data_IF_924848082670
#
_entry.id   IF_924848082670
#
_cell.length_a   1.000
_cell.length_b   1.000
_cell.length_c   1.000
_cell.angle_alpha   90.00
_cell.angle_beta   90.00
_cell.angle_gamma   90.00
#
_symmetry.space_group_name_H-M   'P 1'
#
loop_
_entity.id
_entity.type
_entity.pdbx_description
1 polymer ?
#
# COMPACT_ATOMS: atom_id res chain seq x y z
N UNK A 1 45.22 -14.95 -19.65
CA UNK A 1 45.40 -13.75 -18.74
C UNK A 1 44.08 -12.78 -18.85
N UNK A 2 43.09 -12.94 -18.23
CA UNK A 2 41.67 -12.59 -17.52
C UNK A 2 42.23 -10.67 -17.50
N UNK A 3 41.71 -9.91 -18.64
CA UNK A 3 41.52 -8.26 -17.98
C UNK A 3 40.74 -8.03 -17.14
N UNK A 4 41.80 -8.00 -16.21
CA UNK A 4 41.14 -6.96 -14.65
C UNK A 4 40.13 -6.00 -15.41
N UNK A 5 38.81 -6.26 -15.52
CA UNK A 5 38.20 -5.00 -15.56
C UNK A 5 37.84 -3.66 -14.50
N UNK A 6 37.73 -2.31 -14.36
CA UNK A 6 38.30 -1.59 -13.70
C UNK A 6 37.65 -2.25 -12.51
N UNK A 7 38.09 -1.66 -10.98
CA UNK A 7 37.42 -2.30 -9.78
C UNK A 7 36.16 -1.42 -9.58
N UNK A 8 34.70 -1.43 -9.41
CA UNK A 8 33.75 -0.81 -8.85
C UNK A 8 34.43 0.66 -7.76
N UNK A 9 34.24 1.37 -7.79
CA UNK A 9 34.82 2.28 -7.03
C UNK A 9 34.40 2.05 -5.94
N UNK A 10 34.63 1.69 -4.70
CA UNK A 10 34.57 1.52 -3.45
C UNK A 10 34.24 3.03 -2.59
N UNK A 11 32.94 2.99 -2.32
CA UNK A 11 32.37 4.28 -1.51
C UNK A 11 31.55 5.05 -2.58
N UNK A 12 31.14 5.28 -3.64
CA UNK A 12 29.78 5.38 -3.52
C UNK A 12 28.39 4.64 -3.29
N UNK A 13 27.75 5.60 -2.19
CA UNK A 13 26.42 5.41 -1.44
C UNK A 13 25.66 4.76 -2.35
N UNK A 14 24.57 3.99 -2.15
CA UNK A 14 23.58 3.98 -3.09
C UNK A 14 22.84 4.80 -3.03
N UNK A 15 22.88 5.43 -4.50
CA UNK A 15 21.92 6.58 -4.67
C UNK A 15 20.80 6.24 -5.01
N UNK A 16 19.16 7.09 -4.83
CA UNK A 16 17.91 6.64 -5.84
C UNK A 16 17.94 7.28 -7.14
N UNK A 17 18.94 6.69 -7.84
CA UNK A 17 19.00 6.80 -9.34
C UNK A 17 18.08 5.94 -9.97
N UNK A 18 18.17 6.49 -11.39
CA UNK A 18 17.28 5.55 -12.58
C UNK A 18 17.74 4.47 -12.62
N UNK A 19 18.95 4.06 -12.26
CA UNK A 19 19.25 2.67 -11.84
C UNK A 19 18.76 1.38 -10.75
N UNK A 20 18.43 2.36 -10.10
CA UNK A 20 17.71 1.70 -8.73
C UNK A 20 16.61 1.01 -8.84
N UNK A 21 16.00 2.59 -10.14
CA UNK A 21 14.14 1.82 -10.20
C UNK A 21 14.58 0.95 -11.48
N UNK A 22 15.27 0.99 -12.67
CA UNK A 22 15.24 -0.40 -13.48
C UNK A 22 15.76 -1.11 -13.00
N UNK A 23 16.75 -1.72 -11.67
CA UNK A 23 17.01 -2.65 -10.89
C UNK A 23 15.54 -2.94 -10.39
N UNK A 24 15.19 -2.24 -9.69
CA UNK A 24 13.98 -2.60 -8.90
C UNK A 24 12.38 -2.94 -9.66
N UNK A 25 12.54 -2.50 -10.86
CA UNK A 25 11.55 -2.84 -11.89
C UNK A 25 11.74 -4.23 -12.87
N UNK A 26 13.22 -4.60 -12.16
CA UNK A 26 13.77 -6.09 -13.14
C UNK A 26 13.46 -7.00 -11.88
N UNK A 27 13.59 -6.73 -10.42
CA UNK A 27 12.85 -7.44 -9.46
C UNK A 27 11.62 -8.06 -9.54
N UNK A 28 10.46 -6.92 -9.66
CA UNK A 28 9.52 -7.08 -9.65
C UNK A 28 9.01 -8.09 -10.94
N UNK A 29 9.38 -7.82 -11.77
CA UNK A 29 9.27 -8.88 -13.33
C UNK A 29 9.12 -10.69 -12.68
N UNK A 30 10.36 -10.84 -11.80
CA UNK A 30 10.60 -12.07 -11.50
C UNK A 30 9.20 -12.20 -10.20
N UNK A 31 8.94 -11.42 -9.64
CA UNK A 31 7.78 -11.48 -8.68
C UNK A 31 6.13 -11.84 -9.42
N UNK A 32 6.27 -11.14 -10.64
CA UNK A 32 4.95 -10.94 -11.38
C UNK A 32 5.56 -11.65 -13.04
N UNK A 33 5.95 -13.28 -12.93
CA UNK A 33 5.72 -13.53 -13.95
C UNK A 33 5.09 -13.20 -15.62
N UNK A 34 3.78 -13.30 -14.80
CA UNK A 34 2.44 -13.33 -15.66
C UNK A 34 1.51 -12.50 -15.03
N UNK A 35 0.37 -12.01 -16.01
CA UNK A 35 -0.81 -11.31 -15.41
C UNK A 35 -1.95 -12.21 -14.90
N UNK A 36 -1.50 -13.55 -14.75
CA UNK A 36 -2.31 -14.83 -14.53
C UNK A 36 -1.56 -15.75 -13.58
N UNK A 37 -0.72 -15.42 -13.26
CA UNK A 37 0.21 -16.04 -12.17
C UNK A 37 -0.48 -16.00 -10.91
N UNK A 38 -0.21 -17.34 -9.80
CA UNK A 38 -0.71 -17.27 -8.16
C UNK A 38 -0.50 -16.16 -7.86
N UNK A 39 0.53 -15.19 -8.07
CA UNK A 39 1.27 -13.66 -7.19
C UNK A 39 0.26 -12.91 -7.60
N UNK A 40 -0.13 -12.49 -9.07
CA UNK A 40 -0.93 -11.65 -9.68
C UNK A 40 -2.28 -12.22 -9.14
N UNK A 41 -2.74 -13.10 -8.65
CA UNK A 41 -4.47 -12.94 -8.04
C UNK A 41 -4.07 -12.83 -6.88
N UNK A 42 -3.27 -12.90 -6.17
CA UNK A 42 -3.05 -12.56 -4.84
C UNK A 42 -3.32 -10.93 -4.98
N UNK A 43 -2.18 -10.31 -5.64
CA UNK A 43 -2.24 -9.25 -5.41
C UNK A 43 -3.78 -8.71 -5.78
N UNK A 44 -4.06 -9.25 -6.86
CA UNK A 44 -5.80 -8.54 -7.10
C UNK A 44 -6.48 -8.75 -6.00
N UNK A 45 -6.52 -10.02 -5.43
CA UNK A 45 -7.43 -10.28 -4.02
C UNK A 45 -6.85 -9.18 -3.10
N UNK A 46 -5.96 -8.70 -2.71
CA UNK A 46 -5.59 -7.78 -2.06
C UNK A 46 -5.89 -6.62 -2.10
N UNK A 47 -5.56 -5.93 -3.65
CA UNK A 47 -6.83 -5.11 -3.95
C UNK A 47 -7.88 -5.04 -3.61
N UNK A 48 -8.52 -6.01 -3.74
CA UNK A 48 -10.32 -5.57 -3.25
C UNK A 48 -10.26 -5.67 -2.01
N UNK A 49 -9.92 -6.32 -1.18
CA UNK A 49 -9.74 -6.45 0.32
C UNK A 49 -9.50 -5.06 0.57
N UNK A 50 -8.17 -4.34 0.20
CA UNK A 50 -7.81 -3.31 0.56
C UNK A 50 -8.78 -2.24 0.24
N UNK A 51 -9.50 -2.27 -0.52
CA UNK A 51 -10.49 -1.17 -0.98
C UNK A 51 -11.93 -1.62 -0.19
N UNK A 52 -12.35 -2.87 -0.27
CA UNK A 52 -13.67 -2.95 0.88
C UNK A 52 -13.15 -2.59 2.51
N UNK A 53 -12.38 -3.02 2.33
CA UNK A 53 -11.61 -2.32 4.14
C UNK A 53 -11.68 -0.74 4.09
N UNK A 54 -11.20 -0.24 2.90
CA UNK A 54 -11.48 1.25 3.12
C UNK A 54 -12.64 1.61 2.75
N UNK A 55 -13.64 1.24 2.42
CA UNK A 55 -15.63 1.25 2.14
C UNK A 55 -15.73 1.11 3.58
N UNK A 56 -15.54 0.03 4.29
CA UNK A 56 -15.88 -0.07 5.84
C UNK A 56 -15.50 0.88 6.59
N UNK A 57 -14.34 0.84 6.62
CA UNK A 57 -13.92 1.97 7.58
C UNK A 57 -14.40 3.36 7.06
N UNK A 58 -14.85 3.82 5.89
CA UNK A 58 -15.60 5.03 5.74
C UNK A 58 -16.91 5.20 6.00
N UNK A 59 -17.77 4.26 6.21
CA UNK A 59 -18.81 3.82 6.95
C UNK A 59 -18.58 3.92 8.43
N UNK A 60 -18.01 3.39 9.53
CA UNK A 60 -17.81 3.33 10.08
C UNK A 60 -17.95 4.88 10.50
N UNK A 61 -16.86 5.65 9.69
CA UNK A 61 -16.36 7.28 10.48
C UNK A 61 -17.06 8.13 10.05
N UNK A 62 -18.98 7.70 9.69
CA UNK A 62 -19.78 8.35 9.45
C UNK A 62 -21.09 7.99 10.77
N UNK A 63 -20.76 6.82 11.41
CA UNK A 63 -21.56 6.46 12.50
C UNK A 63 -21.58 7.72 13.64
N UNK A 64 -20.66 7.76 13.93
CA UNK A 64 -21.00 9.31 15.28
C UNK A 64 -21.48 10.29 14.65
N UNK A 65 -22.05 10.87 13.68
CA UNK A 65 -22.25 11.99 13.15
C UNK A 65 -23.95 11.60 13.11
N UNK A 66 -24.11 10.03 13.03
CA UNK A 66 -25.48 9.51 12.88
C UNK A 66 -26.24 9.80 14.06
N UNK A 67 -25.13 9.10 15.24
CA UNK A 67 -25.91 9.10 16.35
C UNK A 67 -26.09 10.21 16.93
N UNK A 68 -25.04 11.81 16.64
CA UNK A 68 -25.40 12.75 17.25
C UNK A 68 -27.43 13.51 16.67
N UNK A 69 -27.22 12.97 15.53
CA UNK A 69 -28.44 12.91 15.03
C UNK A 69 -30.07 12.01 15.92
N UNK A 70 -29.75 11.03 15.88
CA UNK A 70 -30.78 10.14 16.67
C UNK A 70 -30.70 10.32 18.16
N UNK A 71 -29.61 10.72 19.14
CA UNK A 71 -29.92 11.69 19.89
C UNK A 71 -30.20 12.70 20.20
N UNK A 72 -30.14 13.46 19.36
CA UNK A 72 -30.88 14.61 19.32
C UNK A 72 -32.33 14.68 19.43
N UNK A 73 -32.60 13.65 18.31
CA UNK A 73 -34.13 13.34 18.21
C UNK A 73 -34.90 12.56 19.41
N UNK A 74 -34.32 11.82 20.16
CA UNK A 74 -34.52 11.65 21.88
C UNK A 74 -35.18 10.13 20.91
N UNK A 75 -34.38 9.14 19.85
CA UNK A 75 -35.27 8.21 19.03
C UNK A 75 -34.27 7.01 19.63
N UNK A 76 -35.01 5.66 21.26
CA UNK A 76 -34.67 4.61 21.46
C UNK A 76 -34.68 3.57 19.92
N UNK A 77 -35.22 3.62 19.26
CA UNK A 77 -35.24 2.48 18.73
C UNK A 77 -34.33 2.71 17.05
N UNK A 78 -34.10 3.89 16.81
CA UNK A 78 -33.10 4.41 15.58
C UNK A 78 -31.71 4.14 16.41
N UNK A 79 -31.53 3.90 17.82
CA UNK A 79 -30.38 4.08 18.59
C UNK A 79 -29.98 2.88 18.48
N UNK A 80 -30.97 1.89 19.15
CA UNK A 80 -30.40 0.30 18.90
C UNK A 80 -30.31 -0.46 17.36
N UNK A 81 -30.67 0.03 16.17
CA UNK A 81 -30.67 0.25 15.27
C UNK A 81 -29.34 0.24 15.00
N UNK A 82 -28.67 1.38 14.87
CA UNK A 82 -27.60 1.84 14.76
C UNK A 82 -26.34 1.51 15.52
N UNK A 83 -26.78 0.49 16.80
CA UNK A 83 -25.49 0.34 17.67
C UNK A 83 -25.43 -1.05 17.18
N UNK A 84 -26.50 -1.43 16.52
CA UNK A 84 -26.20 -2.89 16.22
C UNK A 84 -25.26 -3.41 14.89
N UNK A 85 -25.90 -2.50 13.91
CA UNK A 85 -25.28 -2.03 12.76
C UNK A 85 -23.58 -1.64 13.06
N UNK A 86 -23.25 -0.69 13.67
CA UNK A 86 -21.95 -0.50 15.10
C UNK A 86 -21.27 -1.66 14.82
N UNK A 87 -22.06 -2.26 15.90
CA UNK A 87 -20.91 -4.06 15.91
C UNK A 87 -21.06 -4.42 15.20
N UNK A 88 -21.87 -4.69 13.95
CA UNK A 88 -21.39 -5.40 12.84
C UNK A 88 -20.36 -4.84 11.94
N UNK A 89 -20.06 -3.73 11.68
CA UNK A 89 -19.65 -2.46 10.98
C UNK A 89 -17.65 -3.25 11.54
N UNK A 90 -17.66 -2.81 13.16
CA UNK A 90 -16.73 -2.97 13.42
C UNK A 90 -16.25 -4.38 13.62
N UNK A 91 -17.00 -5.50 13.63
CA UNK A 91 -16.46 -6.55 13.60
C UNK A 91 -15.81 -6.94 12.02
N UNK A 92 -16.92 -7.07 11.33
CA UNK A 92 -16.62 -6.85 9.61
C UNK A 92 -15.37 -5.95 9.03
N UNK A 93 -14.68 -5.10 10.05
CA UNK A 93 -13.57 -4.30 10.01
C UNK A 93 -12.43 -5.15 10.54
N UNK A 94 -12.34 -5.60 11.67
CA UNK A 94 -11.62 -6.46 11.77
C UNK A 94 -11.41 -7.75 11.43
N UNK A 95 -12.33 -8.02 10.78
CA UNK A 95 -12.14 -9.15 9.41
C UNK A 95 -11.43 -9.16 8.62
N UNK A 96 -11.74 -8.13 7.98
CA UNK A 96 -10.91 -7.66 6.49
C UNK A 96 -9.84 -6.94 7.06
N UNK A 97 -9.37 -6.71 8.05
CA UNK A 97 -8.28 -6.16 8.28
C UNK A 97 -7.05 -7.60 8.76
N UNK A 98 -7.81 -8.40 9.57
CA UNK A 98 -7.01 -9.92 9.60
C UNK A 98 -6.70 -10.49 8.26
N UNK A 99 -7.88 -10.44 7.60
CA UNK A 99 -7.72 -11.24 6.14
C UNK A 99 -6.49 -10.49 5.15
N UNK A 100 -6.58 -8.92 5.04
CA UNK A 100 -5.22 -8.30 4.20
C UNK A 100 -4.05 -8.48 5.15
N UNK A 101 -4.03 -8.45 6.45
CA UNK A 101 -2.58 -9.27 6.83
C UNK A 101 -2.31 -10.37 6.63
N UNK A 102 -3.37 -11.25 6.44
CA UNK A 102 -3.05 -12.49 6.30
C UNK A 102 -2.55 -12.70 4.43
N UNK A 103 -3.16 -12.25 3.49
CA UNK A 103 -2.53 -12.06 2.40
C UNK A 103 -1.58 -11.40 2.15
N UNK A 104 -1.08 -10.55 2.75
CA UNK A 104 0.01 -9.90 2.68
C UNK A 104 1.16 -10.84 3.22
N UNK A 105 0.88 -11.45 4.34
CA UNK A 105 2.29 -12.55 4.92
C UNK A 105 1.85 -13.75 3.74
N UNK A 106 1.08 -14.54 3.13
CA UNK A 106 0.76 -15.03 2.26
C UNK A 106 1.88 -14.29 0.52
N UNK A 107 1.40 -13.65 0.37
CA UNK A 107 2.66 -13.47 -0.86
C UNK A 107 4.11 -12.69 -0.54
N UNK A 108 4.45 -12.46 0.85
CA UNK A 108 5.80 -12.68 1.57
C UNK A 108 6.14 -14.22 1.58
N UNK A 109 5.27 -15.11 1.76
CA UNK A 109 6.11 -16.51 1.46
C UNK A 109 6.37 -16.95 0.03
N UNK A 110 5.24 -16.23 -0.97
CA UNK A 110 5.36 -16.84 -2.15
C UNK A 110 6.41 -16.14 -2.81
N UNK A 111 6.37 -14.40 -2.66
CA UNK A 111 7.89 -13.27 -3.20
C UNK A 111 9.31 -14.29 -3.01
N UNK A 112 9.09 -14.46 -1.57
CA UNK A 112 10.54 -14.64 -0.94
C UNK A 112 11.18 -16.45 -1.57
N UNK A 113 9.89 -17.19 -2.23
CA UNK A 113 10.54 -18.23 -2.66
C UNK A 113 10.48 -18.76 -3.67
N UNK A 114 10.03 -17.71 -4.60
CA UNK A 114 10.67 -16.96 -6.34
C UNK A 114 11.43 -16.26 -6.55
N UNK A 115 11.89 -15.39 -5.12
CA UNK A 115 12.95 -14.70 -5.48
C UNK A 115 14.55 -15.20 -5.17
N UNK A 116 13.79 -15.94 -4.07
CA UNK A 116 15.68 -17.14 -3.62
C UNK A 116 15.63 -18.11 -4.73
N UNK A 117 14.65 -19.05 -5.13
CA UNK A 117 14.41 -19.87 -6.22
C UNK A 117 15.35 -19.45 -7.69
N UNK A 118 14.72 -17.81 -8.18
CA UNK A 118 15.53 -17.32 -9.05
C UNK A 118 16.94 -17.05 -8.55
N UNK A 119 17.38 -16.01 -7.80
CA UNK A 119 18.55 -16.23 -7.33
C UNK A 119 19.33 -17.75 -7.51
N UNK A 120 19.04 -18.56 -6.85
CA UNK A 120 19.53 -20.00 -6.78
C UNK A 120 20.11 -20.35 -8.39
N UNK A 121 19.12 -20.26 -9.04
CA UNK A 121 19.52 -20.58 -10.14
C UNK A 121 20.33 -19.92 -11.24
N UNK A 122 20.35 -18.38 -10.48
CA UNK A 122 21.67 -17.43 -11.05
C UNK A 122 23.12 -18.08 -10.82
N UNK A 123 22.64 -18.01 -9.63
CA UNK A 123 23.77 -18.22 -8.78
C UNK A 123 24.90 -19.68 -8.76
N UNK A 124 23.92 -20.99 -9.23
CA UNK A 124 24.75 -22.42 -9.37
C UNK A 124 24.85 -22.05 -10.77
N UNK A 125 24.28 -21.07 -11.46
CA UNK A 125 24.61 -21.07 -12.99
C UNK A 125 26.16 -21.47 -13.38
N UNK A 126 26.69 -22.61 -14.17
CA UNK A 126 27.94 -22.82 -14.16
C UNK A 126 29.52 -22.50 -13.26
N UNK A 127 30.12 -21.90 -13.51
CA UNK A 127 30.85 -21.21 -11.94
C UNK A 127 30.51 -20.13 -11.13
N UNK A 128 29.70 -19.68 -11.43
CA UNK A 128 29.35 -18.08 -10.78
C UNK A 128 29.55 -18.18 -9.19
N UNK A 129 29.64 -19.47 -8.54
CA UNK A 129 29.65 -19.42 -7.16
C UNK A 129 31.05 -19.08 -6.82
N UNK A 130 31.92 -20.00 -7.91
CA UNK A 130 33.22 -19.45 -7.60
C UNK A 130 33.87 -18.60 -8.21
N UNK A 131 33.18 -18.00 -8.73
CA UNK A 131 33.85 -16.40 -9.81
C UNK A 131 33.49 -15.27 -8.60
N UNK A 132 31.97 -15.29 -8.25
CA UNK A 132 31.93 -14.48 -6.98
C UNK A 132 32.52 -14.33 -5.38
N UNK A 133 32.80 -16.08 -5.21
CA UNK A 133 33.72 -15.99 -3.88
C UNK A 133 34.87 -15.83 -3.82
N UNK A 134 35.35 -16.04 -5.03
CA UNK A 134 37.14 -16.45 -4.98
C UNK A 134 37.73 -15.41 -6.10
N UNK A 135 37.06 -15.28 -7.51
CA UNK A 135 37.67 -14.48 -8.63
C UNK A 135 37.13 -13.10 -8.37
N UNK A 136 36.13 -12.54 -7.51
CA UNK A 136 35.63 -10.89 -7.81
C UNK A 136 35.64 -11.15 -6.23
N UNK A 137 35.91 -9.53 -6.30
CA UNK A 137 35.54 -9.40 -4.43
C UNK A 137 34.90 -7.88 -4.87
N UNK A 138 33.75 -8.13 -5.56
CA UNK A 138 32.40 -6.70 -5.87
C UNK A 138 31.39 -6.93 -5.26
N UNK A 139 31.52 -8.03 -4.80
CA UNK A 139 29.92 -8.37 -3.93
C UNK A 139 30.38 -9.14 -2.61
N UNK A 140 30.09 -8.28 -1.58
CA UNK A 140 30.69 -9.06 -0.21
C UNK A 140 28.85 -10.10 -0.06
N UNK A 141 29.53 -11.12 0.97
CA UNK A 141 28.58 -12.15 1.31
C UNK A 141 27.21 -12.47 0.67
N UNK A 142 27.38 -13.09 -0.92
CA UNK A 142 26.64 -13.52 -1.57
C UNK A 142 25.21 -14.01 -0.94
N UNK A 143 26.01 -15.39 -0.07
CA UNK A 143 25.11 -15.83 0.66
C UNK A 143 23.72 -15.70 1.98
N UNK A 144 24.91 -14.15 2.74
CA UNK A 144 23.60 -13.72 3.05
C UNK A 144 22.70 -13.00 2.48
N UNK A 145 23.30 -11.69 1.21
CA UNK A 145 22.51 -11.32 0.25
C UNK A 145 21.39 -12.42 -0.29
N UNK A 146 21.28 -13.50 -0.32
CA UNK A 146 20.24 -14.33 -1.09
C UNK A 146 19.10 -15.12 -0.03
N UNK A 147 19.46 -15.22 1.68
CA UNK A 147 19.12 -15.67 2.97
C UNK A 147 18.69 -14.53 3.31
N UNK A 148 19.46 -13.11 4.24
CA UNK A 148 18.74 -12.37 4.24
C UNK A 148 17.74 -10.89 3.62
N UNK A 149 18.79 -10.73 3.03
CA UNK A 149 18.52 -9.62 2.22
C UNK A 149 17.74 -9.73 1.43
N UNK A 150 17.26 -10.64 0.75
CA UNK A 150 15.61 -10.87 0.34
C UNK A 150 14.78 -11.49 0.64
N UNK A 151 14.73 -11.92 2.36
CA UNK A 151 13.86 -12.31 3.45
C UNK A 151 13.28 -10.79 3.74
N UNK A 152 14.22 -10.30 4.19
CA UNK A 152 13.99 -8.48 4.63
C UNK A 152 13.10 -7.45 3.42
N UNK A 153 13.64 -7.75 1.92
CA UNK A 153 12.91 -6.94 1.37
C UNK A 153 11.45 -7.77 1.09
N UNK A 154 11.55 -8.95 0.75
CA UNK A 154 10.09 -9.62 0.26
C UNK A 154 9.34 -9.27 1.81
N UNK A 155 9.54 -9.12 2.46
CA UNK A 155 8.65 -8.74 4.05
C UNK A 155 8.82 -7.61 3.93
N UNK A 156 9.12 -6.43 3.74
CA UNK A 156 9.27 -4.91 3.40
C UNK A 156 8.27 -4.78 2.87
N UNK A 157 8.17 -5.12 1.47
CA UNK A 157 7.13 -4.84 0.06
C UNK A 157 5.88 -5.68 0.20
N UNK A 158 5.71 -6.78 0.86
CA UNK A 158 4.45 -7.45 1.31
C UNK A 158 3.63 -6.39 2.25
N UNK A 159 4.82 -5.89 3.53
CA UNK A 159 4.09 -4.93 4.37
C UNK A 159 3.63 -3.91 3.98
N UNK A 160 4.16 -2.98 3.30
CA UNK A 160 3.84 -1.65 1.95
C UNK A 160 2.86 -1.82 1.06
N UNK A 161 2.37 -3.16 0.35
CA UNK A 161 1.91 -3.60 -0.84
C UNK A 161 0.43 -3.01 -0.66
N UNK A 162 -0.28 -3.41 0.67
CA UNK A 162 -1.79 -2.97 0.96
C UNK A 162 -1.26 -1.49 1.25
N UNK A 163 -0.73 -0.76 1.59
CA UNK A 163 -0.49 1.09 1.88
C UNK A 163 -0.04 1.60 0.67
N UNK A 164 0.51 0.98 -0.18
CA UNK A 164 0.95 2.13 -1.52
C UNK A 164 -0.35 1.50 -2.64
N UNK A 165 -1.29 0.62 -2.69
CA UNK A 165 -2.56 0.59 -2.84
C UNK A 165 -3.55 1.14 -2.80
N UNK A 166 -3.59 1.25 -1.38
CA UNK A 166 -4.71 2.37 -0.96
C UNK A 166 -4.41 3.74 -1.11
N UNK A 167 -2.67 4.12 -1.09
CA UNK A 167 -2.75 5.40 -0.62
C UNK A 167 -3.27 6.28 -1.90
N UNK A 168 -3.13 6.02 -3.10
CA UNK A 168 -3.10 7.01 -4.05
C UNK A 168 -5.41 6.96 -4.36
N UNK A 169 -5.78 6.08 -4.27
CA UNK A 169 -7.27 5.71 -3.79
C UNK A 169 -7.63 6.85 -3.01
N UNK A 170 -7.15 6.64 -1.19
CA UNK A 170 -7.11 7.42 -0.37
C UNK A 170 -7.42 8.97 -0.23
N UNK A 171 -5.57 9.57 -1.14
CA UNK A 171 -5.82 10.54 -1.31
C UNK A 171 -6.41 11.55 -2.07
N UNK A 172 -6.53 10.71 -3.33
CA UNK A 172 -7.97 11.21 -5.00
C UNK A 172 -9.01 11.47 -4.10
N UNK A 173 -9.75 10.33 -3.26
CA UNK A 173 -10.76 10.67 -2.83
C UNK A 173 -11.12 11.75 -1.65
N UNK A 174 -10.02 12.05 -0.74
CA UNK A 174 -10.05 12.76 0.03
C UNK A 174 -9.63 14.38 -0.58
N UNK A 175 -9.04 14.51 -1.39
CA UNK A 175 -9.06 15.71 -1.95
C UNK A 175 -10.17 16.17 -2.77
N UNK A 176 -10.68 15.26 -3.17
CA UNK A 176 -12.12 15.78 -4.12
C UNK A 176 -13.15 15.99 -2.80
N UNK A 177 -13.32 15.08 -1.48
CA UNK A 177 -14.18 15.22 -0.64
C UNK A 177 -14.13 16.89 -0.38
N UNK A 178 -12.42 17.08 -0.01
CA UNK A 178 -12.01 18.45 0.66
C UNK A 178 -12.95 19.85 0.05
N UNK A 179 -12.32 19.24 -1.68
CA UNK A 179 -12.75 20.42 -2.76
C UNK A 179 -13.90 20.60 -2.98
N UNK A 180 -14.93 19.69 -2.59
CA UNK A 180 -16.39 19.89 -2.67
C UNK A 180 -16.84 20.51 -1.48
N UNK A 181 -16.26 20.03 -0.38
CA UNK A 181 -17.00 20.58 0.75
C UNK A 181 -16.07 22.29 1.09
N UNK A 182 -15.34 22.89 0.28
CA UNK A 182 -14.89 24.08 -0.03
C UNK A 182 -15.89 24.84 -0.61
N UNK A 183 -16.07 23.96 -1.71
CA UNK A 183 -16.84 25.17 -2.90
C UNK A 183 -18.80 25.19 -2.32
N UNK A 184 -19.16 24.09 -1.43
CA UNK A 184 -20.31 24.63 -0.45
C UNK A 184 -20.33 25.21 0.23
N UNK A 185 -19.09 25.38 0.64
CA UNK A 185 -19.25 26.52 2.27
C UNK A 185 -18.72 27.66 1.31
N UNK A 186 -18.17 28.07 0.58
CA UNK A 186 -18.09 29.10 -0.10
C UNK A 186 -19.24 29.91 -1.05
N UNK A 187 -20.20 29.11 -1.60
CA UNK A 187 -21.52 29.53 -1.43
C UNK A 187 -22.58 29.94 -0.98
N UNK A 188 -22.58 29.08 0.35
CA UNK A 188 -23.28 29.38 1.51
C UNK A 188 -22.72 31.01 1.98
N UNK A 189 -20.97 31.33 2.10
CA UNK A 189 -20.97 32.68 2.75
C UNK A 189 -21.17 33.86 1.57
N UNK A 190 -20.78 33.56 0.53
CA UNK A 190 -21.28 34.15 -0.89
C UNK A 190 -22.69 34.64 -0.42
N UNK A 191 -23.86 33.54 -0.31
CA UNK A 191 -25.17 34.03 -0.28
C UNK A 191 -25.93 34.61 1.05
N UNK A 192 -24.91 33.93 2.34
CA UNK A 192 -25.63 34.91 3.22
C UNK A 192 -24.98 36.22 3.17
N UNK A 193 -23.78 36.85 2.70
CA UNK A 193 -23.25 38.38 2.23
C UNK A 193 -24.47 38.38 1.53
N UNK A 194 -24.58 38.17 0.54
CA UNK A 194 -25.37 38.76 -0.48
C UNK A 194 -26.98 39.77 0.40
N UNK A 195 -27.72 38.61 1.11
CA UNK A 195 -28.70 38.34 1.97
C UNK A 195 -28.19 39.50 2.49
N UNK A 196 -27.38 39.32 2.98
CA UNK A 196 -26.97 40.31 4.36
C UNK A 196 -27.27 42.13 3.62
N UNK A 197 -26.49 42.33 2.43
CA UNK A 197 -26.54 43.11 1.67
C UNK A 197 -27.78 43.71 1.32
N UNK A 198 -28.18 42.95 1.30
CA UNK A 198 -30.16 43.04 0.56
C UNK A 198 -31.11 43.56 1.57
N UNK A 199 -30.93 42.66 2.36
CA UNK A 199 -31.50 43.22 3.97
C UNK A 199 -31.30 44.85 4.39
N UNK A 200 -29.68 44.66 4.21
CA UNK A 200 -29.76 46.74 4.86
C UNK A 200 -30.01 47.66 3.32
N UNK A 201 -30.20 47.34 2.36
CA UNK A 201 -31.19 48.29 1.22
C UNK A 201 -32.48 48.44 1.51
N UNK A 202 -33.15 47.85 2.28
CA UNK A 202 -34.21 48.34 2.59
C UNK A 202 -35.26 48.14 3.66
N UNK A 203 -34.06 48.83 4.73
CA UNK A 203 -34.05 49.74 5.85
C UNK A 203 -33.26 50.82 6.05
#
# INVERSE_FOLDING_TARGET
MAVRGPAPRAGARPRLDLQFFQRFLQIQKVLFPSWSSQNALMFLTLLCVALLEQLVIYRVGLIPSQYFGVLGNKDLNGFKTLTFLAVVLIVLNSMLKSFDQFTCNLLYVSWRKDLTEHLHRLYFRGRVYYTLNVLRDDIDNPDQRISQDVERFCRQLSSMASKLIISPFTLVYYTYQCFQRFKHMQIRVNAEAAAFFSWRQHV
#
